data_IF_918170907244
#
_entry.id   IF_918170907244
#
_cell.length_a   1.000
_cell.length_b   1.000
_cell.length_c   1.000
_cell.angle_alpha   90.00
_cell.angle_beta   90.00
_cell.angle_gamma   90.00
#
_symmetry.space_group_name_H-M   'P 1'
#
loop_
_entity.id
_entity.type
_entity.pdbx_description
1 polymer ?
#
# COMPACT_ATOMS: atom_id res chain seq x y z
N UNK A 1 7.15 12.58 -4.45
CA UNK A 1 7.21 11.94 -5.73
C UNK A 1 8.83 11.62 -5.84
N UNK A 2 9.10 10.74 -6.94
CA UNK A 2 10.13 10.59 -7.57
C UNK A 2 10.52 11.18 -8.76
N UNK A 3 10.09 12.89 -9.09
CA UNK A 3 10.44 13.59 -9.77
C UNK A 3 9.91 13.16 -11.16
N UNK A 4 8.59 12.44 -10.75
CA UNK A 4 7.38 12.02 -11.92
C UNK A 4 7.61 10.87 -12.29
N UNK A 5 8.44 9.77 -11.70
CA UNK A 5 8.78 8.65 -11.99
C UNK A 5 7.38 7.59 -10.99
N UNK A 6 6.70 7.17 -11.86
CA UNK A 6 5.63 6.14 -11.12
C UNK A 6 5.48 5.11 -11.34
N UNK A 7 5.36 4.18 -10.69
CA UNK A 7 5.11 2.42 -10.66
C UNK A 7 3.93 2.03 -10.81
N UNK A 8 3.30 1.26 -11.44
CA UNK A 8 2.22 0.41 -10.99
C UNK A 8 2.22 -0.96 -10.73
N UNK A 9 2.34 -1.95 -9.41
CA UNK A 9 2.63 -2.56 -9.19
C UNK A 9 1.89 -4.23 -8.96
N UNK A 10 1.47 -4.28 -10.55
CA UNK A 10 0.69 -5.16 -10.68
C UNK A 10 1.81 -6.77 -11.01
N UNK A 11 2.14 -7.13 -9.89
CA UNK A 11 3.81 -8.24 -10.39
C UNK A 11 2.93 -9.61 -10.47
N UNK A 12 1.91 -9.83 -10.21
CA UNK A 12 1.09 -11.21 -10.54
C UNK A 12 -0.38 -10.79 -11.15
N UNK A 13 -1.33 -11.64 -12.21
CA UNK A 13 -2.41 -11.18 -12.12
C UNK A 13 -4.03 -11.12 -11.18
N UNK A 14 -3.76 -10.02 -10.97
CA UNK A 14 -5.33 -10.05 -10.26
C UNK A 14 -6.65 -10.41 -10.99
N UNK A 15 -7.68 -11.32 -9.58
CA UNK A 15 -8.97 -11.38 -10.26
C UNK A 15 -9.91 -10.62 -11.22
N UNK A 16 -9.74 -9.18 -10.74
CA UNK A 16 -9.71 -8.17 -11.80
C UNK A 16 -9.51 -7.47 -12.59
N UNK A 17 -8.02 -8.02 -13.05
CA UNK A 17 -7.04 -7.49 -14.01
C UNK A 17 -6.39 -8.22 -14.67
N UNK A 18 -6.83 -9.81 -14.90
CA UNK A 18 -5.88 -10.66 -15.25
C UNK A 18 -5.04 -10.77 -16.01
N UNK A 19 -4.80 -9.73 -16.77
CA UNK A 19 -3.85 -9.24 -17.98
C UNK A 19 -2.54 -8.21 -17.29
N UNK A 20 -3.26 -7.91 -15.89
CA UNK A 20 -2.23 -6.59 -15.52
C UNK A 20 -0.87 -7.29 -15.36
N UNK A 21 0.19 -6.19 -15.39
CA UNK A 21 1.71 -6.56 -15.38
C UNK A 21 2.16 -5.03 -14.66
N UNK A 22 2.96 -5.20 -13.93
CA UNK A 22 3.79 -3.80 -13.34
C UNK A 22 4.47 -3.07 -14.17
N UNK A 23 4.33 -2.06 -14.26
CA UNK A 23 4.78 -0.69 -14.93
C UNK A 23 5.27 0.43 -14.69
N UNK A 24 6.24 0.84 -14.93
CA UNK A 24 7.31 1.97 -14.64
C UNK A 24 6.93 3.24 -15.71
N UNK A 25 6.79 4.09 -15.14
CA UNK A 25 6.35 5.55 -16.59
C UNK A 25 7.13 6.75 -15.71
N UNK A 26 7.61 7.71 -16.34
CA UNK A 26 8.36 8.76 -16.66
C UNK A 26 10.03 8.82 -15.83
N UNK A 27 10.11 8.03 -16.30
CA UNK A 27 11.90 8.10 -16.81
C UNK A 27 12.61 9.38 -17.51
N UNK A 28 13.48 10.21 -17.08
CA UNK A 28 14.23 11.01 -18.05
C UNK A 28 15.42 11.01 -17.36
N UNK A 29 16.35 11.59 -17.67
CA UNK A 29 17.80 11.28 -17.25
C UNK A 29 18.29 12.00 -15.96
N UNK A 30 17.63 12.68 -15.41
CA UNK A 30 17.81 13.15 -13.33
C UNK A 30 17.35 11.55 -12.75
N UNK A 31 16.67 10.40 -13.43
CA UNK A 31 16.91 9.24 -12.39
C UNK A 31 17.55 8.46 -12.27
N UNK A 32 17.51 7.78 -11.02
CA UNK A 32 19.08 7.00 -10.36
C UNK A 32 17.82 5.93 -9.96
N UNK A 33 18.84 4.89 -9.36
CA UNK A 33 18.26 3.76 -8.72
C UNK A 33 17.57 4.16 -7.36
N UNK A 34 18.11 4.84 -6.83
CA UNK A 34 17.10 5.64 -5.88
C UNK A 34 15.53 5.85 -6.30
N UNK A 35 15.78 6.48 -7.42
CA UNK A 35 14.27 6.97 -7.88
C UNK A 35 13.42 5.82 -7.72
N UNK A 36 14.24 4.73 -8.68
CA UNK A 36 13.23 3.61 -8.90
C UNK A 36 12.75 2.87 -7.24
N UNK A 37 13.98 2.58 -6.38
CA UNK A 37 13.24 1.99 -5.14
C UNK A 37 12.61 2.37 -4.46
N UNK A 38 12.42 4.37 -4.60
CA UNK A 38 11.45 5.32 -4.03
C UNK A 38 10.23 5.02 -4.79
N UNK A 39 10.12 4.68 -5.77
CA UNK A 39 9.02 4.34 -6.94
C UNK A 39 8.21 3.44 -7.16
N UNK A 40 8.66 2.57 -6.51
CA UNK A 40 8.49 1.22 -5.63
C UNK A 40 7.37 1.09 -4.71
N UNK A 41 7.92 1.71 -3.33
CA UNK A 41 7.60 2.31 -2.07
C UNK A 41 6.00 3.09 -2.78
N UNK A 42 6.31 4.39 -3.08
CA UNK A 42 4.85 4.44 -3.28
C UNK A 42 4.37 4.55 -4.22
N UNK A 43 4.32 3.24 -5.40
CA UNK A 43 3.69 2.53 -6.03
C UNK A 43 3.24 1.24 -5.33
N UNK A 44 3.37 0.93 -4.61
CA UNK A 44 2.73 0.22 -3.29
C UNK A 44 1.65 0.67 -2.72
N UNK A 45 1.99 1.96 -1.94
CA UNK A 45 1.00 2.75 -1.41
C UNK A 45 -0.16 3.00 -2.43
N UNK A 46 0.01 3.40 -3.36
CA UNK A 46 -0.94 4.35 -4.27
C UNK A 46 -1.94 2.52 -4.75
N UNK A 47 -1.48 1.44 -4.64
CA UNK A 47 -2.23 0.92 -4.99
C UNK A 47 -3.37 0.45 -3.72
N UNK A 48 -2.57 0.44 -2.72
CA UNK A 48 -3.15 0.60 -1.41
C UNK A 48 -4.31 1.11 -1.44
N UNK A 49 -3.49 2.47 -1.40
CA UNK A 49 -4.54 3.72 -1.32
C UNK A 49 -5.71 3.67 -2.51
N UNK A 50 -6.34 2.93 -3.65
CA UNK A 50 -6.86 3.20 -4.61
C UNK A 50 -7.94 1.54 -3.69
N UNK A 51 -7.39 0.82 -3.50
CA UNK A 51 -8.07 -0.13 -2.70
C UNK A 51 -8.95 0.17 -1.95
N UNK A 52 -8.27 1.48 -0.69
CA UNK A 52 -9.09 2.03 0.52
C UNK A 52 -10.34 2.64 0.06
N UNK A 53 -9.78 3.71 -1.12
CA UNK A 53 -10.98 4.37 -1.71
C UNK A 53 -12.32 3.77 -2.40
N UNK A 54 -11.87 2.37 -2.71
CA UNK A 54 -12.79 1.80 -2.91
C UNK A 54 -14.00 0.73 -2.14
N UNK A 55 -13.10 0.48 -0.65
CA UNK A 55 -13.61 0.43 0.48
C UNK A 55 -14.74 1.38 0.87
N UNK A 56 -14.11 3.04 0.99
CA UNK A 56 -14.85 3.81 1.08
C UNK A 56 -15.72 3.91 0.57
N UNK A 57 -16.12 4.05 -0.67
CA UNK A 57 -17.08 4.21 -1.97
C UNK A 57 -17.94 3.55 -1.06
N UNK A 58 -18.01 1.84 -0.97
CA UNK A 58 -18.86 0.98 -0.59
C UNK A 58 -19.60 1.54 0.31
N UNK A 59 -18.75 1.93 1.86
CA UNK A 59 -19.09 1.76 3.06
C UNK A 59 -19.75 3.02 3.50
N UNK A 60 -19.85 3.85 2.44
CA UNK A 60 -20.06 5.75 2.79
C UNK A 60 -19.35 6.06 3.93
N UNK A 61 -18.44 5.01 4.30
CA UNK A 61 -17.39 6.02 5.17
C UNK A 61 -15.88 6.05 5.28
N UNK A 62 -15.38 7.11 5.83
CA UNK A 62 -14.15 7.89 5.54
C UNK A 62 -13.26 7.36 6.60
N UNK A 63 -11.95 6.63 6.40
CA UNK A 63 -10.81 6.17 7.17
C UNK A 63 -10.36 7.14 7.83
N UNK A 64 -10.36 7.03 9.11
CA UNK A 64 -9.32 8.39 10.08
C UNK A 64 -7.97 8.45 10.05
N UNK A 65 -7.62 7.07 10.22
CA UNK A 65 -6.13 6.67 10.52
C UNK A 65 -5.96 5.28 9.94
N UNK A 66 -4.74 4.83 9.68
CA UNK A 66 -4.45 3.41 9.05
C UNK A 66 -3.34 2.52 10.16
N UNK A 67 -3.81 1.57 10.39
CA UNK A 67 -2.77 1.43 10.64
C UNK A 67 -1.77 0.08 9.61
N UNK A 68 -0.54 -0.29 10.52
CA UNK A 68 0.75 -0.91 9.49
C UNK A 68 1.19 -1.50 10.02
N UNK A 69 1.43 -3.09 9.74
CA UNK A 69 2.28 -3.80 10.07
C UNK A 69 2.79 -5.10 9.29
N UNK A 70 3.92 -5.26 9.31
CA UNK A 70 5.04 -6.35 8.49
C UNK A 70 6.00 -5.92 8.61
N UNK A 71 7.11 -6.79 7.67
CA UNK A 71 8.63 -6.08 7.64
C UNK A 71 9.18 -4.43 7.04
N UNK A 72 7.95 -3.90 6.00
CA UNK A 72 8.16 -3.06 5.51
C UNK A 72 7.30 -1.26 6.61
N UNK A 73 6.61 -2.05 7.85
CA UNK A 73 6.75 -0.99 8.66
C UNK A 73 7.69 -0.66 9.78
N UNK A 74 8.70 -1.40 10.04
CA UNK A 74 9.95 -1.46 10.67
C UNK A 74 10.65 -0.28 10.30
N UNK A 75 9.93 0.27 9.10
CA UNK A 75 10.77 1.91 7.95
C UNK A 75 9.88 2.81 8.35
N UNK A 76 10.87 3.66 9.53
CA UNK A 76 10.09 5.42 9.39
C UNK A 76 9.65 5.72 8.07
N UNK A 77 10.46 6.15 7.24
CA UNK A 77 10.24 6.71 6.41
C UNK A 77 9.14 5.74 4.96
N UNK A 78 9.21 4.98 5.07
CA UNK A 78 7.91 3.70 4.50
C UNK A 78 6.57 4.19 5.50
N UNK A 79 6.66 4.48 6.14
CA UNK A 79 5.20 4.72 7.17
C UNK A 79 5.30 6.23 7.32
N UNK A 80 5.92 6.96 7.07
CA UNK A 80 5.95 8.87 6.71
C UNK A 80 5.10 8.57 4.87
N UNK A 81 6.40 7.93 4.26
CA UNK A 81 5.36 8.29 2.43
C UNK A 81 4.34 7.60 2.25
N UNK A 82 3.80 6.45 3.30
CA UNK A 82 2.05 5.83 3.32
C UNK A 82 1.19 6.95 4.02
N UNK A 83 1.87 7.52 5.17
CA UNK A 83 0.95 8.18 5.73
C UNK A 83 0.36 9.89 4.52
N UNK A 84 1.40 10.32 4.43
CA UNK A 84 1.77 11.53 3.05
C UNK A 84 1.01 10.87 1.85
N UNK A 85 1.11 9.94 1.29
CA UNK A 85 0.13 9.12 0.26
C UNK A 85 -1.22 9.03 0.82
N UNK A 86 -1.55 8.87 1.40
CA UNK A 86 -3.19 8.35 1.98
C UNK A 86 -3.47 9.80 2.29
N UNK A 87 -2.97 10.37 3.48
CA UNK A 87 -3.29 12.26 4.03
C UNK A 87 -3.97 12.03 5.11
N UNK A 88 -3.87 10.80 6.06
CA UNK A 88 -4.55 10.39 7.41
C UNK A 88 -2.91 9.79 7.75
N UNK A 89 -3.16 10.05 9.75
CA UNK A 89 -2.44 9.43 10.36
C UNK A 89 -2.00 7.93 9.80
N UNK A 90 -0.65 7.51 10.12
CA UNK A 90 -0.50 6.17 9.87
C UNK A 90 0.25 5.34 11.69
N UNK A 91 -0.46 4.72 11.69
CA UNK A 91 0.46 4.34 13.65
C UNK A 91 0.98 2.62 13.23
N UNK A 92 1.82 2.22 13.65
CA UNK A 92 2.16 1.05 13.84
C UNK A 92 1.97 0.29 15.58
N UNK A 93 1.95 -0.39 15.36
CA UNK A 93 2.13 -0.75 16.97
C UNK A 93 3.27 -1.72 17.69
N UNK A 94 3.78 -2.60 18.54
CA UNK A 94 4.72 -2.45 19.52
C UNK A 94 5.51 -3.89 18.76
N UNK A 95 4.77 -4.44 17.90
CA UNK A 95 5.81 -5.04 17.12
C UNK A 95 5.41 -5.23 15.58
N UNK A 96 5.62 -5.71 14.25
CA UNK A 96 5.31 -5.65 13.29
C UNK A 96 4.90 -7.37 13.21
N UNK A 97 5.02 -8.37 13.80
CA UNK A 97 4.62 -9.67 13.97
C UNK A 97 3.38 -9.42 14.31
N UNK A 98 2.39 -8.62 13.30
CA UNK A 98 0.98 -9.16 14.06
C UNK A 98 0.16 -9.76 13.75
N UNK A 99 0.36 -10.57 12.83
CA UNK A 99 -0.19 -12.61 12.64
C UNK A 99 0.10 -13.24 13.80
N UNK A 100 1.28 -13.59 14.85
CA UNK A 100 1.66 -14.00 16.20
C UNK A 100 0.79 -13.24 17.01
N UNK A 101 0.99 -11.98 16.94
CA UNK A 101 -0.10 -11.32 17.98
C UNK A 101 -1.74 -11.90 18.04
N UNK A 102 -2.12 -11.69 16.36
CA UNK A 102 -3.12 -11.68 16.74
C UNK A 102 -3.60 -13.57 16.98
N UNK A 103 -2.76 -14.53 16.57
CA UNK A 103 -2.88 -15.75 17.04
C UNK A 103 -2.87 -15.61 18.62
N UNK A 104 -2.19 -15.07 19.03
CA UNK A 104 -1.88 -15.08 20.68
C UNK A 104 -3.23 -14.34 21.78
N UNK A 105 -3.71 -13.71 20.55
CA UNK A 105 -5.24 -12.99 21.31
C UNK A 105 -6.23 -14.02 21.07
N UNK A 106 -6.81 -14.17 20.34
CA UNK A 106 -7.26 -15.64 19.82
C UNK A 106 -6.85 -16.97 21.07
N UNK A 107 -5.85 -17.35 21.24
CA UNK A 107 -5.34 -18.28 22.39
C UNK A 107 -5.92 -17.83 23.78
N UNK A 108 -5.58 -16.47 24.10
CA UNK A 108 -5.82 -15.97 25.12
C UNK A 108 -7.19 -16.09 25.81
N UNK A 109 -8.30 -15.71 24.84
CA UNK A 109 -9.51 -15.31 24.66
C UNK A 109 -10.00 -17.13 25.21
N UNK A 110 -9.51 -17.61 24.12
CA UNK A 110 -9.97 -19.16 24.06
C UNK A 110 -9.70 -20.05 25.39
N UNK A 111 -8.83 -19.75 26.24
CA UNK A 111 -8.14 -19.72 27.37
C UNK A 111 -9.02 -19.23 28.80
N UNK A 112 -9.64 -18.39 28.52
CA UNK A 112 -10.53 -17.68 29.31
C UNK A 112 -9.34 -16.55 30.09
N UNK A 113 -8.50 -16.03 29.66
CA UNK A 113 -7.68 -15.24 29.90
C UNK A 113 -8.50 -14.22 29.89
N UNK A 114 -9.08 -13.45 29.25
CA UNK A 114 -9.70 -12.26 28.22
C UNK A 114 -11.31 -12.79 28.15
N UNK A 115 -12.36 -11.71 28.87
CA UNK A 115 -13.70 -12.66 28.87
C UNK A 115 -14.05 -11.81 27.40
N UNK A 116 -13.58 -10.58 26.39
CA UNK A 116 -13.45 -10.88 25.03
C UNK A 116 -12.42 -10.47 23.96
N UNK A 117 -12.67 -10.28 23.02
CA UNK A 117 -11.86 -9.99 21.82
C UNK A 117 -11.04 -8.64 21.66
N UNK A 118 -11.97 -7.55 22.55
CA UNK A 118 -11.81 -6.37 22.42
C UNK A 118 -11.30 -5.93 24.21
N UNK A 119 -11.55 -6.86 24.72
CA UNK A 119 -10.97 -6.60 26.32
C UNK A 119 -9.16 -7.42 25.92
N UNK A 120 -9.05 -8.51 25.59
CA UNK A 120 -7.49 -8.99 24.83
C UNK A 120 -6.88 -8.24 24.12
N UNK A 121 -7.65 -6.99 23.27
CA UNK A 121 -7.14 -5.80 22.56
C UNK A 121 -6.20 -5.28 22.98
N UNK A 122 -7.33 -5.04 23.67
CA UNK A 122 -6.99 -3.46 24.75
C UNK A 122 -5.85 -3.74 25.69
N UNK A 123 -5.76 -4.55 25.82
CA UNK A 123 -4.52 -5.05 27.11
C UNK A 123 -3.54 -5.14 26.05
N UNK A 124 -3.54 -6.40 25.28
CA UNK A 124 -2.43 -6.65 24.43
C UNK A 124 -2.00 -6.20 23.35
N UNK A 125 -2.41 -5.29 22.67
CA UNK A 125 -1.86 -4.12 21.95
C UNK A 125 -1.61 -2.72 22.09
N UNK A 126 -0.27 -1.96 21.65
CA UNK A 126 -0.54 -0.67 21.92
C UNK A 126 0.03 -0.07 21.03
N UNK A 127 -0.03 0.81 20.39
CA UNK A 127 0.94 1.91 19.59
C UNK A 127 2.25 2.31 20.01
N UNK A 128 3.03 1.63 19.28
CA UNK A 128 4.24 2.68 19.63
C UNK A 128 4.82 3.65 19.01
N UNK A 129 4.08 3.80 17.47
CA UNK A 129 5.13 5.15 16.97
C UNK A 129 3.44 5.41 16.07
N UNK A 130 3.27 6.89 15.58
CA UNK A 130 2.51 7.65 14.52
C UNK A 130 3.14 8.34 13.93
N UNK A 131 2.96 8.60 12.81
CA UNK A 131 3.16 8.92 11.51
C UNK A 131 1.96 10.38 11.21
N UNK A 132 1.75 11.69 11.43
CA UNK A 132 1.56 12.54 10.68
C UNK A 132 1.32 12.69 8.98
N UNK A 133 0.46 12.95 8.29
CA UNK A 133 0.62 13.18 6.85
C UNK A 133 1.51 14.94 6.86
N UNK A 134 2.39 14.86 5.76
CA UNK A 134 2.77 16.36 5.66
C UNK A 134 1.85 16.89 3.93
N UNK A 135 0.74 17.64 4.71
CA UNK A 135 0.01 17.72 3.58
C UNK A 135 0.19 18.27 2.02
N UNK A 136 1.44 19.28 2.52
CA UNK A 136 2.20 20.02 1.09
C UNK A 136 2.56 18.68 0.27
N UNK A 137 3.18 17.69 0.43
CA UNK A 137 3.62 16.33 0.06
C UNK A 137 2.47 15.59 -0.39
N UNK A 138 1.61 15.13 0.33
CA UNK A 138 -0.26 14.55 0.31
C UNK A 138 -0.60 15.56 -0.92
N UNK A 139 -0.51 16.85 -1.63
CA UNK A 139 -0.80 17.32 -2.37
C UNK A 139 -0.34 17.12 -3.56
N UNK A 140 1.19 16.85 -3.75
CA UNK A 140 2.20 16.23 -4.76
C UNK A 140 1.51 14.81 -5.08
N UNK A 141 1.46 13.65 -3.90
CA UNK A 141 1.12 12.55 -4.15
C UNK A 141 0.29 12.58 -4.65
N UNK A 142 -1.42 13.44 -4.21
CA UNK A 142 -2.49 13.22 -4.99
C UNK A 142 -2.73 13.55 -5.91
N UNK A 143 -2.16 14.44 -6.33
CA UNK A 143 -2.00 14.86 -7.99
C UNK A 143 -1.59 13.70 -8.91
N UNK A 144 -0.28 12.99 -8.44
CA UNK A 144 -0.12 11.99 -9.51
C UNK A 144 -0.88 11.07 -8.94
N UNK A 145 -1.36 10.51 -7.83
CA UNK A 145 -1.90 9.48 -7.97
C UNK A 145 -3.73 9.52 -8.84
N UNK A 146 -3.95 10.58 -8.86
CA UNK A 146 -5.45 10.73 -9.50
C UNK A 146 -5.23 11.56 -11.07
N UNK A 147 -4.33 11.95 -11.45
CA UNK A 147 -3.60 12.01 -12.94
C UNK A 147 -2.94 11.35 -12.99
N UNK A 148 -2.07 10.40 -12.93
CA UNK A 148 -1.40 9.67 -13.63
C UNK A 148 -1.58 8.24 -12.79
N UNK A 149 -1.68 7.78 -11.80
CA UNK A 149 -1.38 6.38 -11.50
C UNK A 149 -2.59 5.85 -11.68
N UNK A 150 -3.94 6.73 -11.49
CA UNK A 150 -5.48 5.80 -11.71
C UNK A 150 -5.89 5.50 -13.07
N UNK A 151 -4.72 6.19 -13.91
CA UNK A 151 -5.06 6.26 -15.62
C UNK A 151 -4.70 4.95 -16.17
N UNK A 152 -2.90 4.73 -15.76
CA UNK A 152 -1.98 3.67 -16.11
C UNK A 152 -2.75 2.04 -16.49
N UNK A 153 -3.15 1.79 -15.80
CA UNK A 153 -3.97 0.55 -16.63
C UNK A 153 -4.75 0.22 -17.85
N UNK A 154 -5.40 1.57 -17.87
CA UNK A 154 -6.44 1.65 -18.44
C UNK A 154 -5.85 2.30 -19.87
N UNK A 155 -4.79 2.92 -19.66
CA UNK A 155 -4.04 3.05 -20.95
C UNK A 155 -3.20 2.56 -21.06
N UNK A 156 -2.46 1.22 -20.90
CA UNK A 156 -1.37 0.17 -20.53
C UNK A 156 -2.45 -1.00 -21.16
N UNK A 157 -3.92 -1.15 -20.85
CA UNK A 157 -4.56 -2.36 -21.03
C UNK A 157 -3.92 -3.21 -22.15
N UNK A 158 -4.42 -2.87 -23.44
CA UNK A 158 -3.96 -3.29 -24.37
C UNK A 158 -2.44 -3.85 -24.93
N UNK A 159 -1.32 -2.98 -24.43
CA UNK A 159 -0.17 -3.47 -24.01
C UNK A 159 0.35 -4.98 -23.14
N UNK A 160 -0.60 -4.86 -22.20
CA UNK A 160 -0.29 -6.11 -21.32
C UNK A 160 -1.34 -7.37 -22.16
N UNK A 161 -2.00 -7.12 -22.83
CA UNK A 161 -2.83 -8.00 -23.46
C UNK A 161 -1.66 -8.78 -24.71
N UNK A 162 -0.82 -8.16 -25.44
CA UNK A 162 0.49 -8.24 -25.98
C UNK A 162 1.28 -9.03 -25.43
N UNK A 163 1.98 -8.40 -24.20
CA UNK A 163 2.73 -8.95 -23.13
C UNK A 163 2.26 -10.21 -23.04
N UNK A 164 1.07 -10.43 -23.01
CA UNK A 164 0.78 -12.11 -22.04
C UNK A 164 0.91 -12.63 -23.82
N UNK A 165 0.53 -12.18 -25.03
CA UNK A 165 0.79 -13.16 -25.79
C UNK A 165 2.10 -13.63 -26.24
N UNK A 166 3.14 -12.41 -26.17
CA UNK A 166 4.48 -12.73 -26.43
C UNK A 166 4.88 -13.56 -25.44
N UNK A 167 4.69 -13.50 -23.91
CA UNK A 167 5.27 -14.67 -23.02
C UNK A 167 4.76 -16.15 -23.04
N UNK A 168 3.47 -16.31 -23.87
CA UNK A 168 2.63 -17.53 -23.82
C UNK A 168 3.54 -17.90 -25.37
N UNK A 169 3.74 -17.46 -25.92
CA UNK A 169 4.54 -17.56 -27.36
C UNK A 169 5.82 -18.03 -27.11
N UNK A 170 6.97 -17.80 -26.62
CA UNK A 170 8.28 -17.38 -26.16
C UNK A 170 8.85 -17.28 -24.86
N UNK A 171 7.79 -17.70 -24.06
CA UNK A 171 9.02 -18.37 -22.71
C UNK A 171 8.47 -19.73 -22.57
N UNK A 172 9.90 -20.37 -22.45
CA UNK A 172 9.49 -21.80 -21.96
C UNK A 172 9.45 -21.87 -20.68
#
# INVERSE_FOLDING_TARGET
GCDGLVLQPYWGPGLKKPNARGAIIGFSDCHTLYHLYRAIIEGIAYALRDGLEGIERRQHAKVKEIAVSGGGSQSDAICQITADIFGVPVFRVQTYETASLGCAIVGYKYLGVYNSYEDAVKNMVRRSKTFNPNMENHEKYDYLFKKVYLKMFGRLSDMYVDLKKFSKKYSD
#
